data_IF_054611896685
#
_entry.id   IF_054611896685
#
_cell.length_a   1.000
_cell.length_b   1.000
_cell.length_c   1.000
_cell.angle_alpha   90.00
_cell.angle_beta   90.00
_cell.angle_gamma   90.00
#
_symmetry.space_group_name_H-M   'P 1'
#
loop_
_entity.id
_entity.type
_entity.pdbx_description
1 polymer ?
#
# COMPACT_ATOMS: atom_id res chain seq x y z
N UNK A 1 -5.78 -18.13 -25.77
CA UNK A 1 -6.04 -17.89 -24.35
C UNK A 1 -6.79 -18.95 -24.06
N UNK A 2 -6.25 -19.28 -22.42
CA UNK A 2 -6.86 -20.16 -21.52
C UNK A 2 -8.33 -19.85 -21.12
N UNK A 3 -9.22 -20.85 -20.90
CA UNK A 3 -10.14 -20.39 -20.25
C UNK A 3 -10.13 -19.48 -18.96
N UNK A 4 -9.22 -19.40 -18.30
CA UNK A 4 -8.21 -19.26 -16.79
C UNK A 4 -8.22 -17.47 -17.60
N UNK A 5 -7.21 -17.03 -18.74
CA UNK A 5 -6.89 -16.08 -19.21
C UNK A 5 -8.25 -14.87 -19.86
N UNK A 6 -9.32 -16.11 -20.14
CA UNK A 6 -10.59 -15.05 -20.86
C UNK A 6 -11.64 -14.51 -19.46
N UNK A 7 -11.16 -15.43 -17.84
CA UNK A 7 -11.77 -14.94 -17.02
C UNK A 7 -11.10 -13.42 -16.48
N UNK A 8 -9.62 -14.14 -16.50
CA UNK A 8 -8.85 -13.00 -15.98
C UNK A 8 -9.40 -11.66 -16.42
N UNK A 9 -9.44 -11.54 -18.01
CA UNK A 9 -9.41 -10.50 -18.88
C UNK A 9 -11.20 -10.05 -18.51
N UNK A 10 -12.23 -10.70 -18.16
CA UNK A 10 -13.50 -10.22 -18.11
C UNK A 10 -13.35 -9.67 -16.31
N UNK A 11 -12.44 -10.10 -15.53
CA UNK A 11 -12.53 -9.90 -13.84
C UNK A 11 -11.48 -9.30 -13.25
N UNK A 12 -10.97 -8.10 -13.90
CA UNK A 12 -9.33 -7.87 -13.55
C UNK A 12 -9.30 -7.32 -12.07
N UNK A 13 -10.05 -6.50 -11.78
CA UNK A 13 -10.24 -6.17 -10.19
C UNK A 13 -10.53 -7.13 -9.30
N UNK A 14 -11.35 -8.27 -9.78
CA UNK A 14 -11.58 -9.48 -8.81
C UNK A 14 -10.36 -10.22 -8.75
N UNK A 15 -9.58 -10.32 -9.50
CA UNK A 15 -8.61 -11.06 -10.05
C UNK A 15 -7.25 -10.69 -9.43
N UNK A 16 -7.20 -9.64 -9.00
CA UNK A 16 -5.92 -9.10 -8.27
C UNK A 16 -6.01 -8.73 -7.18
N UNK A 17 -7.26 -8.36 -6.69
CA UNK A 17 -7.74 -9.24 -4.82
C UNK A 17 -7.50 -10.10 -5.24
N UNK A 18 -7.86 -11.08 -5.35
CA UNK A 18 -8.05 -12.51 -5.26
C UNK A 18 -6.42 -12.70 -4.98
N UNK A 19 -5.60 -12.69 -6.03
CA UNK A 19 -4.17 -12.92 -6.49
C UNK A 19 -3.23 -12.27 -4.44
N UNK A 20 -3.40 -10.85 -4.63
CA UNK A 20 -3.23 -10.26 -4.10
C UNK A 20 -3.87 -10.88 -2.21
N UNK A 21 -4.41 -11.06 -2.09
CA UNK A 21 -4.87 -12.03 -0.57
C UNK A 21 -4.43 -13.36 -0.56
N UNK A 22 -3.80 -14.37 -1.70
CA UNK A 22 -3.85 -15.03 -1.50
C UNK A 22 -2.46 -15.26 -1.11
N UNK A 23 -1.57 -14.25 -1.70
CA UNK A 23 -0.15 -13.98 -1.29
C UNK A 23 -0.02 -13.76 -0.03
N UNK A 24 -0.26 -12.52 0.60
CA UNK A 24 -0.28 -11.77 1.72
C UNK A 24 -1.09 -12.99 3.04
N UNK A 25 -1.63 -13.03 2.99
CA UNK A 25 -3.04 -14.15 4.07
C UNK A 25 -2.13 -15.38 4.09
N UNK A 26 -1.74 -16.03 2.71
CA UNK A 26 -1.09 -17.64 2.31
C UNK A 26 0.34 -17.33 3.41
N UNK A 27 0.95 -16.23 3.33
CA UNK A 27 2.26 -15.96 4.17
C UNK A 27 1.70 -15.50 5.53
N UNK A 28 1.12 -15.25 5.79
CA UNK A 28 0.23 -14.60 7.22
C UNK A 28 0.01 -15.50 7.94
N UNK A 29 -0.62 -16.50 7.74
CA UNK A 29 -1.32 -17.92 7.44
C UNK A 29 -0.23 -18.97 7.95
N UNK A 30 1.04 -18.94 7.60
CA UNK A 30 1.77 -19.76 7.63
C UNK A 30 2.34 -19.06 9.00
N UNK A 31 2.67 -17.91 9.06
CA UNK A 31 3.34 -17.10 10.07
C UNK A 31 2.90 -17.35 11.77
N UNK A 32 1.22 -17.25 11.12
CA UNK A 32 0.15 -17.35 12.51
C UNK A 32 0.24 -18.62 13.06
N UNK A 33 0.34 -19.82 12.45
CA UNK A 33 0.33 -21.44 12.12
C UNK A 33 1.04 -21.63 12.67
N UNK A 34 2.31 -21.77 11.84
CA UNK A 34 4.15 -22.08 12.58
C UNK A 34 4.73 -21.09 12.98
N UNK A 35 4.38 -20.42 13.76
CA UNK A 35 6.03 -19.05 14.32
C UNK A 35 7.26 -20.04 15.05
N UNK A 36 7.04 -20.50 15.13
CA UNK A 36 8.39 -21.51 15.63
C UNK A 36 9.28 -21.68 14.35
N UNK A 37 8.44 -22.35 13.45
CA UNK A 37 9.47 -22.83 12.24
C UNK A 37 9.83 -21.60 11.33
N UNK A 38 8.63 -20.54 11.11
CA UNK A 38 8.96 -19.31 10.66
C UNK A 38 10.21 -18.92 11.21
N UNK A 39 10.29 -18.58 12.57
CA UNK A 39 11.36 -18.50 12.79
C UNK A 39 13.01 -18.53 13.01
N UNK A 40 12.53 -19.75 12.92
CA UNK A 40 14.15 -20.69 12.73
C UNK A 40 14.49 -20.49 11.87
N UNK A 41 13.35 -20.57 10.47
CA UNK A 41 13.88 -20.47 9.18
C UNK A 41 14.62 -19.01 8.54
N UNK A 42 13.55 -17.76 8.98
CA UNK A 42 13.49 -16.69 8.43
C UNK A 42 13.65 -15.46 9.55
N UNK A 43 13.52 -15.99 10.49
CA UNK A 43 14.02 -14.97 12.03
C UNK A 43 13.14 -14.25 12.36
N UNK A 44 13.02 -13.47 13.11
CA UNK A 44 12.25 -13.01 13.95
C UNK A 44 11.55 -11.89 12.66
N UNK A 45 9.85 -11.82 12.38
CA UNK A 45 8.70 -11.61 11.96
C UNK A 45 9.08 -9.74 12.30
N UNK A 46 10.19 -8.70 11.40
CA UNK A 46 10.22 -7.21 11.58
C UNK A 46 10.04 -7.37 10.68
N UNK A 47 9.85 -5.69 10.40
CA UNK A 47 9.57 -5.47 9.08
C UNK A 47 10.78 -5.33 7.30
N UNK A 48 11.96 -5.62 7.83
CA UNK A 48 12.75 -6.01 6.99
C UNK A 48 12.79 -7.79 7.08
N UNK A 49 12.24 -8.67 7.25
CA UNK A 49 12.22 -9.88 7.21
C UNK A 49 11.42 -10.46 5.93
N UNK A 50 12.49 -10.80 4.89
CA UNK A 50 11.97 -11.12 3.52
C UNK A 50 10.38 -11.75 3.43
N UNK A 51 9.92 -12.66 4.04
CA UNK A 51 8.32 -12.65 3.96
C UNK A 51 7.76 -11.56 4.52
N UNK A 52 8.02 -10.99 5.31
CA UNK A 52 7.27 -9.72 5.19
C UNK A 52 6.92 -8.68 4.62
N UNK A 53 8.20 -8.68 3.87
CA UNK A 53 8.66 -7.67 2.50
C UNK A 53 7.54 -8.08 1.31
N UNK A 54 7.91 -9.28 1.29
CA UNK A 54 6.84 -10.44 0.21
C UNK A 54 5.77 -9.97 0.17
N UNK A 55 5.26 -10.56 1.76
CA UNK A 55 3.46 -10.25 1.82
C UNK A 55 3.12 -8.86 1.77
N UNK A 56 3.75 -7.81 1.95
CA UNK A 56 3.61 -6.13 1.77
C UNK A 56 3.77 -5.93 0.64
N UNK A 57 4.30 -6.57 -0.50
CA UNK A 57 4.73 -6.15 -2.25
C UNK A 57 3.92 -7.49 -2.89
N UNK A 58 2.75 -7.78 -2.31
CA UNK A 58 1.78 -8.77 -2.80
C UNK A 58 0.88 -8.28 -3.88
N UNK A 59 0.22 -6.70 -3.44
CA UNK A 59 -0.28 -5.70 -4.37
C UNK A 59 0.46 -5.54 -6.00
N UNK A 60 2.11 -5.35 -5.49
CA UNK A 60 3.11 -4.67 -6.63
C UNK A 60 3.32 -5.91 -7.45
N UNK A 61 3.07 -7.06 -6.86
CA UNK A 61 3.39 -8.74 -7.56
C UNK A 61 2.44 -8.69 -8.19
N UNK A 62 1.17 -8.95 -7.62
CA UNK A 62 -0.18 -8.93 -8.04
C UNK A 62 -0.30 -8.28 -9.49
N UNK A 63 -0.45 -6.94 -9.32
CA UNK A 63 -0.53 -6.39 -10.41
C UNK A 63 0.62 -6.56 -11.73
N UNK A 64 2.21 -6.62 -11.01
CA UNK A 64 2.82 -7.11 -12.18
C UNK A 64 2.84 -8.10 -13.36
N UNK A 65 2.11 -9.27 -12.47
CA UNK A 65 1.96 -10.57 -12.83
C UNK A 65 0.19 -9.77 -13.98
N UNK A 66 -0.31 -9.95 -13.29
CA UNK A 66 -1.79 -9.70 -14.08
C UNK A 66 -1.37 -8.80 -15.20
N UNK A 67 -0.68 -8.11 -15.52
CA UNK A 67 -0.70 -6.67 -16.34
C UNK A 67 0.94 -7.43 -17.34
N UNK A 68 1.49 -7.93 -16.66
CA UNK A 68 2.30 -9.18 -17.85
C UNK A 68 1.03 -10.15 -18.73
N UNK A 69 0.48 -10.63 -18.12
CA UNK A 69 -0.04 -11.87 -18.92
C UNK A 69 -1.39 -10.72 -19.82
N UNK A 70 -1.95 -9.75 -19.24
CA UNK A 70 -2.68 -9.61 -20.28
C UNK A 70 -2.68 -8.18 -21.57
N UNK A 71 -1.38 -7.71 -20.77
CA UNK A 71 -1.08 -6.63 -21.85
C UNK A 71 0.63 -6.43 -22.41
N UNK A 72 1.24 -7.38 -21.76
CA UNK A 72 2.77 -8.09 -21.84
C UNK A 72 3.62 -6.89 -21.71
N UNK A 73 4.53 -7.01 -22.20
CA UNK A 73 5.86 -5.91 -21.99
C UNK A 73 5.77 -4.52 -21.89
N UNK A 74 4.60 -4.15 -22.77
CA UNK A 74 4.06 -2.73 -23.30
C UNK A 74 3.22 -2.53 -21.51
N UNK A 75 2.47 -3.36 -21.26
CA UNK A 75 1.76 -2.49 -20.07
C UNK A 75 2.24 -2.54 -19.06
N UNK A 76 3.56 -3.55 -19.04
CA UNK A 76 3.83 -3.27 -17.80
C UNK A 76 5.01 -2.00 -17.91
N UNK A 77 5.51 -1.67 -19.01
CA UNK A 77 6.10 0.15 -19.29
C UNK A 77 4.99 0.77 -18.57
N UNK A 78 3.87 1.12 -19.29
CA UNK A 78 2.94 1.96 -18.48
C UNK A 78 2.40 1.90 -17.44
N UNK A 79 2.99 0.07 -16.63
CA UNK A 79 2.05 0.23 -15.33
C UNK A 79 3.24 1.34 -14.80
N UNK A 80 5.05 0.59 -14.63
CA UNK A 80 5.69 1.07 -14.10
C UNK A 80 6.65 2.43 -14.18
N UNK A 81 5.72 3.45 -15.20
CA UNK A 81 5.55 4.69 -15.80
C UNK A 81 5.10 5.68 -14.44
N UNK A 82 4.00 5.00 -13.88
CA UNK A 82 3.44 6.10 -13.09
C UNK A 82 4.34 6.04 -11.55
N UNK A 83 5.51 5.35 -11.36
CA UNK A 83 6.15 5.73 -10.36
C UNK A 83 7.63 6.61 -10.56
N UNK A 84 7.40 6.76 -11.76
CA UNK A 84 8.34 7.95 -12.53
C UNK A 84 7.73 8.99 -12.60
N UNK A 85 6.52 9.33 -12.38
CA UNK A 85 5.35 10.64 -12.98
C UNK A 85 5.51 11.09 -11.89
N UNK A 86 6.64 12.77 -12.13
CA UNK A 86 6.96 13.35 -10.86
C UNK A 86 6.53 15.00 -11.85
N UNK A 87 6.19 14.85 -12.76
CA UNK A 87 6.23 16.32 -13.20
C UNK A 87 4.61 16.78 -12.90
N UNK A 88 4.30 17.01 -11.82
CA UNK A 88 2.69 17.64 -11.11
C UNK A 88 2.90 18.89 -10.41
N UNK A 89 1.81 20.02 -10.32
CA UNK A 89 2.09 20.99 -10.04
C UNK A 89 2.60 21.21 -8.71
N UNK A 90 3.81 22.27 -7.78
CA UNK A 90 4.68 22.74 -6.67
C UNK A 90 3.39 22.56 -5.78
N UNK A 91 2.26 22.78 -5.81
CA UNK A 91 0.91 23.01 -4.64
C UNK A 91 1.54 21.42 -4.22
N UNK A 92 1.26 21.02 -5.15
CA UNK A 92 1.03 19.15 -4.16
C UNK A 92 2.35 18.76 -3.70
N UNK A 93 3.31 18.84 -4.09
CA UNK A 93 4.85 18.86 -3.29
C UNK A 93 4.27 19.23 -2.17
N UNK A 94 4.18 20.72 -2.09
CA UNK A 94 4.32 20.92 -0.50
C UNK A 94 3.02 20.54 0.32
N UNK A 95 1.99 20.40 -0.30
CA UNK A 95 0.95 19.45 0.57
C UNK A 95 1.46 17.98 1.25
N UNK A 96 2.11 17.24 0.23
CA UNK A 96 2.20 15.97 0.21
C UNK A 96 3.63 16.13 1.30
N UNK A 97 5.18 17.05 1.14
CA UNK A 97 6.28 16.97 1.64
C UNK A 97 5.97 17.44 3.02
N UNK A 98 5.17 18.96 3.15
CA UNK A 98 5.03 20.32 4.21
C UNK A 98 3.23 19.76 4.61
N UNK A 99 2.42 19.68 4.41
CA UNK A 99 0.94 20.36 4.45
C UNK A 99 0.67 19.30 5.30
N UNK A 100 0.90 17.29 5.06
CA UNK A 100 0.51 16.51 5.51
C UNK A 100 1.27 16.16 7.18
N UNK A 101 2.49 16.03 6.88
CA UNK A 101 2.91 16.05 7.88
C UNK A 101 3.53 17.45 9.27
N UNK A 102 2.66 18.42 8.60
CA UNK A 102 2.43 19.37 9.39
C UNK A 102 1.25 18.89 10.22
N UNK A 103 -0.05 19.01 9.60
CA UNK A 103 -0.97 18.21 10.19
C UNK A 103 -1.12 17.34 10.98
N UNK A 104 -0.51 16.35 10.61
CA UNK A 104 0.13 15.05 11.52
C UNK A 104 0.58 15.37 12.97
N UNK A 105 1.89 16.60 12.51
CA UNK A 105 2.21 16.87 14.15
C UNK A 105 1.27 17.83 14.52
N UNK A 106 0.67 18.77 14.16
CA UNK A 106 -0.37 19.23 14.74
C UNK A 106 -1.22 18.86 15.57
N UNK A 107 -1.99 17.76 14.95
CA UNK A 107 -2.51 16.35 15.91
C UNK A 107 -1.75 16.19 16.53
N UNK A 108 -0.97 15.87 16.56
CA UNK A 108 -0.09 14.81 17.82
C UNK A 108 0.16 15.90 18.82
N UNK A 109 0.65 17.28 18.48
CA UNK A 109 0.55 17.88 19.64
C UNK A 109 -0.70 18.45 21.18
N UNK A 110 -1.68 18.55 20.09
CA UNK A 110 -3.01 18.80 20.14
C UNK A 110 -3.85 17.29 21.36
N UNK A 111 -2.89 15.74 20.25
CA UNK A 111 -3.19 14.98 21.91
C UNK A 111 -2.15 15.10 22.85
N UNK A 112 -1.72 15.95 22.80
CA UNK A 112 -0.27 15.42 24.31
C UNK A 112 0.68 14.52 23.84
N UNK A 113 0.27 14.02 22.83
CA UNK A 113 1.47 12.66 22.42
C UNK A 113 2.82 13.76 21.96
N UNK A 114 3.81 12.87 23.29
CA UNK A 114 5.41 13.20 22.80
C UNK A 114 5.72 12.64 21.02
N UNK A 115 6.38 13.48 20.32
CA UNK A 115 7.04 13.11 19.65
C UNK A 115 8.24 11.84 19.55
N UNK A 116 7.93 10.93 18.94
CA UNK A 116 8.42 9.56 19.34
C UNK A 116 9.51 9.70 18.69
N UNK A 117 9.84 10.61 17.69
CA UNK A 117 11.53 10.83 17.16
C UNK A 117 11.26 12.18 17.01
N UNK A 118 12.75 12.89 17.32
CA UNK A 118 13.47 14.25 17.13
C UNK A 118 13.53 14.44 15.38
N UNK A 119 13.08 15.02 14.50
CA UNK A 119 13.28 15.06 13.14
C UNK A 119 14.89 15.16 13.10
N UNK A 120 15.82 15.60 13.87
CA UNK A 120 16.92 16.07 13.53
C UNK A 120 17.85 14.78 13.56
N UNK A 121 18.00 13.70 12.92
CA UNK A 121 18.79 12.41 13.16
C UNK A 121 18.77 12.00 11.65
N UNK A 122 20.15 12.29 10.75
CA UNK A 122 20.03 11.94 9.50
C UNK A 122 19.89 9.75 9.33
N UNK A 123 19.96 9.42 10.53
CA UNK A 123 19.24 7.74 10.52
C UNK A 123 17.88 8.01 10.52
N UNK A 124 17.06 9.06 11.09
CA UNK A 124 15.49 8.96 10.82
C UNK A 124 14.99 9.02 9.21
N UNK A 125 15.69 9.99 8.93
CA UNK A 125 15.70 10.54 7.49
C UNK A 125 16.26 8.93 6.38
N UNK A 126 17.41 7.96 6.59
CA UNK A 126 17.78 7.63 6.34
C UNK A 126 17.21 6.03 6.41
N UNK A 127 15.93 5.67 7.57
CA UNK A 127 15.24 4.96 8.06
C UNK A 127 13.55 4.70 7.35
N UNK A 128 13.08 6.16 7.44
CA UNK A 128 12.27 6.10 6.43
C UNK A 128 12.75 6.39 4.92
N UNK A 129 13.60 6.72 4.08
CA UNK A 129 13.98 6.28 3.35
C UNK A 129 13.79 4.77 2.61
N UNK A 130 14.78 3.97 3.80
CA UNK A 130 14.41 2.33 3.44
C UNK A 130 13.75 2.07 3.71
N UNK A 131 12.69 2.39 4.69
CA UNK A 131 11.04 2.05 4.61
C UNK A 131 10.23 2.29 3.79
N UNK A 132 10.31 3.34 3.05
CA UNK A 132 9.68 3.69 1.64
C UNK A 132 10.10 2.72 0.45
N UNK A 133 11.46 2.46 0.31
CA UNK A 133 11.79 1.15 -0.35
C UNK A 133 11.66 0.35 -0.11
N UNK A 134 11.74 -0.70 0.96
CA UNK A 134 11.66 -1.93 1.25
C UNK A 134 10.33 -2.45 1.86
N UNK A 135 9.43 -1.59 2.99
CA UNK A 135 8.02 -2.15 3.54
C UNK A 135 6.92 -1.86 3.40
N UNK A 136 6.85 -1.40 2.45
CA UNK A 136 5.45 -0.63 2.49
C UNK A 136 5.22 0.00 1.05
N UNK A 137 5.13 1.35 0.49
CA UNK A 137 4.59 2.53 -0.07
C UNK A 137 4.83 1.64 -1.43
N UNK A 138 6.03 1.73 -1.75
CA UNK A 138 6.68 1.05 -3.19
C UNK A 138 5.86 -0.24 -3.57
N UNK A 139 5.66 -1.68 -2.49
CA UNK A 139 4.99 -2.56 -2.36
C UNK A 139 3.94 -2.82 -2.80
N UNK A 140 3.00 -1.36 -2.19
CA UNK A 140 1.45 -1.17 -2.36
C UNK A 140 1.27 -1.15 -3.17
N UNK A 141 1.28 0.45 -3.48
CA UNK A 141 0.74 1.80 -4.17
C UNK A 141 0.47 1.46 -5.73
N UNK A 142 1.61 0.61 -6.45
CA UNK A 142 1.45 0.04 -7.60
C UNK A 142 0.58 -0.80 -7.41
N UNK A 143 0.16 -1.87 -6.93
CA UNK A 143 -0.47 -2.52 -6.84
C UNK A 143 -1.99 -1.85 -6.95
N UNK A 144 -2.32 -0.62 -5.96
CA UNK A 144 -3.98 -0.38 -5.58
C UNK A 144 -4.34 0.58 -6.23
N UNK A 145 -3.19 1.81 -6.12
CA UNK A 145 -3.58 2.89 -7.14
C UNK A 145 -2.96 2.89 -8.59
N UNK A 146 -2.03 2.09 -9.07
CA UNK A 146 -1.38 1.95 -10.17
C UNK A 146 -1.95 1.06 -11.37
N UNK A 147 -2.72 -0.13 -10.53
CA UNK A 147 -3.55 -1.25 -11.19
C UNK A 147 -4.90 -0.94 -10.77
N UNK A 148 -5.65 -1.38 -9.52
CA UNK A 148 -6.59 -1.55 -9.44
C UNK A 148 -7.27 -0.33 -9.54
N UNK A 149 -7.18 0.91 -8.86
CA UNK A 149 -7.58 2.17 -8.94
C UNK A 149 -8.30 2.76 -10.31
N UNK A 150 -7.66 2.75 -11.26
CA UNK A 150 -7.70 2.73 -12.66
C UNK A 150 -8.76 2.46 -13.07
N UNK A 151 -8.92 0.85 -12.98
CA UNK A 151 -10.01 0.06 -13.32
C UNK A 151 -11.45 0.53 -12.58
N UNK A 152 -11.15 0.76 -11.15
CA UNK A 152 -12.71 0.97 -10.40
C UNK A 152 -13.28 2.59 -10.87
N UNK A 153 -12.60 2.98 -11.10
CA UNK A 153 -12.70 4.31 -11.94
C UNK A 153 -13.60 4.35 -13.22
N UNK A 154 -12.95 3.17 -13.95
CA UNK A 154 -13.68 2.82 -14.94
C UNK A 154 -15.63 2.60 -14.70
N UNK A 155 -15.92 2.47 -13.87
CA UNK A 155 -17.10 2.12 -13.20
C UNK A 155 -17.66 3.10 -11.77
N UNK A 156 -17.19 3.37 -11.30
CA UNK A 156 -17.82 4.06 -10.20
C UNK A 156 -17.07 5.09 -9.88
N UNK A 157 -17.48 6.55 -9.64
CA UNK A 157 -17.26 7.71 -8.96
C UNK A 157 -15.65 7.59 -8.36
N UNK A 158 -14.95 8.47 -7.62
CA UNK A 158 -13.89 8.58 -7.26
C UNK A 158 -14.12 8.04 -5.70
N UNK A 159 -15.45 8.83 -5.54
CA UNK A 159 -15.62 8.75 -3.87
C UNK A 159 -15.92 7.25 -3.64
N UNK A 160 -16.53 6.56 -4.66
CA UNK A 160 -17.19 5.46 -4.38
C UNK A 160 -15.98 4.02 -4.51
N UNK A 161 -15.34 4.90 -5.50
CA UNK A 161 -13.90 3.78 -5.80
C UNK A 161 -12.81 4.23 -4.41
N UNK A 162 -12.97 5.29 -3.91
CA UNK A 162 -11.83 5.14 -2.39
C UNK A 162 -12.65 4.58 -1.48
N UNK A 163 -13.98 4.30 -1.13
CA UNK A 163 -14.17 3.51 0.00
C UNK A 163 -14.36 2.27 -0.40
N UNK A 164 -14.35 1.25 -1.69
CA UNK A 164 -14.18 0.22 -2.08
C UNK A 164 -12.75 -0.38 -1.75
N UNK A 165 -12.16 0.65 -2.10
CA UNK A 165 -10.60 0.09 -2.25
C UNK A 165 -9.75 0.48 -0.41
N UNK A 166 -10.48 1.63 0.17
CA UNK A 166 -10.12 1.83 1.76
C UNK A 166 -10.49 0.51 2.22
N UNK A 167 -11.98 0.06 2.03
CA UNK A 167 -12.63 -0.58 2.54
C UNK A 167 -11.70 -2.36 2.61
N UNK A 168 -11.20 -2.90 1.33
CA UNK A 168 -10.76 -3.92 0.66
C UNK A 168 -8.84 -3.61 1.32
N UNK A 169 -8.24 -2.55 1.62
CA UNK A 169 -6.80 -2.13 2.04
C UNK A 169 -6.92 -2.28 3.18
N UNK A 170 -8.16 -1.58 3.43
CA UNK A 170 -8.55 -1.96 5.43
C UNK A 170 -8.20 -3.60 5.61
N UNK A 171 -8.98 -4.56 5.06
CA UNK A 171 -9.38 -5.48 5.30
C UNK A 171 -8.17 -6.58 5.04
N UNK A 172 -7.22 -6.03 4.13
CA UNK A 172 -5.90 -6.77 3.78
C UNK A 172 -5.00 -6.72 5.14
N UNK A 173 -5.18 -5.55 5.52
CA UNK A 173 -3.76 -5.36 6.79
C UNK A 173 -4.73 -6.77 7.97
N UNK A 174 -5.96 -7.00 7.77
CA UNK A 174 -6.32 -7.93 9.12
C UNK A 174 -5.53 -8.99 9.89
N UNK A 175 -4.62 -9.69 8.77
CA UNK A 175 -3.47 -10.46 9.52
C UNK A 175 -2.35 -10.36 10.36
N UNK A 176 -2.27 -9.02 10.19
CA UNK A 176 -1.06 -7.86 10.81
C UNK A 176 -1.48 -7.48 12.71
N UNK A 177 -2.87 -8.15 12.41
CA UNK A 177 -3.51 -7.55 13.90
C UNK A 177 -3.13 -9.01 14.59
N UNK A 178 -3.19 -10.11 13.85
CA UNK A 178 -2.75 -11.50 14.99
C UNK A 178 -1.41 -11.60 15.02
N UNK A 179 -0.27 -10.86 14.58
CA UNK A 179 1.12 -11.14 14.85
C UNK A 179 2.00 -10.16 15.46
N UNK A 180 2.12 -10.91 16.88
CA UNK A 180 2.83 -10.08 17.49
C UNK A 180 4.43 -9.07 17.06
N UNK A 181 4.68 -7.92 17.61
CA UNK A 181 5.42 -6.92 17.04
C UNK A 181 5.09 -6.15 16.01
N UNK A 182 3.97 -6.34 15.17
CA UNK A 182 3.76 -5.57 14.28
C UNK A 182 3.06 -4.55 14.75
N UNK A 183 2.65 -3.12 13.97
CA UNK A 183 2.31 -2.21 14.89
C UNK A 183 1.18 -2.10 15.11
N UNK A 184 0.42 -3.15 14.12
CA UNK A 184 -1.15 -3.06 13.82
C UNK A 184 -1.81 -4.57 15.05
N UNK A 185 -1.37 -4.70 16.14
CA UNK A 185 -1.21 -6.08 17.20
C UNK A 185 -1.24 -5.03 18.59
N UNK A 186 -1.19 -3.64 18.28
CA UNK A 186 -1.79 -3.21 19.54
C UNK A 186 -2.64 -1.40 19.08
N UNK A 187 -3.21 -1.46 18.23
CA UNK A 187 -4.25 -0.80 17.47
C UNK A 187 -5.63 -1.50 17.59
N UNK A 188 -6.60 -0.57 17.75
CA UNK A 188 -8.03 -1.03 17.95
C UNK A 188 -8.33 -1.33 16.20
N UNK A 189 -8.93 -2.03 16.04
CA UNK A 189 -9.33 -2.76 14.53
C UNK A 189 -10.11 -1.58 14.01
N UNK A 190 -11.43 -0.91 14.61
CA UNK A 190 -11.93 -0.40 14.02
C UNK A 190 -11.48 1.29 13.88
N UNK A 191 -10.49 2.07 14.72
CA UNK A 191 -10.00 2.96 14.30
C UNK A 191 -8.68 2.89 13.44
N UNK A 192 -8.43 1.41 12.88
CA UNK A 192 -7.74 1.37 11.78
C UNK A 192 -8.23 1.23 10.43
N UNK A 193 -9.72 0.49 10.69
CA UNK A 193 -9.89 0.46 9.31
C UNK A 193 -10.81 2.18 9.21
N UNK A 194 -11.40 3.11 10.41
CA UNK A 194 -11.48 4.02 9.70
C UNK A 194 -10.88 5.14 9.09
N UNK A 195 -9.90 4.89 9.75
CA UNK A 195 -8.06 5.48 8.98
C UNK A 195 -7.98 5.41 7.79
N UNK A 196 -7.95 3.97 7.21
CA UNK A 196 -7.79 3.50 5.81
C UNK A 196 -8.80 4.17 5.02
N UNK A 197 -10.09 4.09 5.52
CA UNK A 197 -10.94 4.56 4.42
C UNK A 197 -10.15 6.32 4.35
N UNK A 198 -10.25 6.94 5.19
CA UNK A 198 -10.29 8.37 5.21
C UNK A 198 -8.97 9.15 4.45
N UNK A 199 -7.82 7.79 4.69
CA UNK A 199 -6.46 7.77 4.27
C UNK A 199 -6.90 7.48 2.31
N UNK A 200 -7.25 6.46 2.20
CA UNK A 200 -7.90 5.79 0.62
C UNK A 200 -8.51 7.37 0.02
N UNK A 201 -9.17 8.30 0.76
CA UNK A 201 -9.96 8.99 -0.10
C UNK A 201 -8.92 10.07 -0.22
N UNK A 202 -8.26 10.76 0.65
CA UNK A 202 -7.46 11.82 0.69
C UNK A 202 -6.54 11.41 -0.58
N UNK A 203 -5.65 10.12 -0.62
CA UNK A 203 -4.68 9.14 -1.35
C UNK A 203 -5.24 8.97 -2.89
N UNK A 204 -6.45 8.55 -2.89
CA UNK A 204 -7.11 8.50 -4.87
C UNK A 204 -7.84 10.76 -5.20
N UNK A 205 -7.74 11.21 -4.10
CA UNK A 205 -8.27 13.04 -4.77
C UNK A 205 -6.73 13.35 -5.03
N UNK A 206 -5.62 12.77 -4.36
CA UNK A 206 -4.15 13.03 -4.76
C UNK A 206 -3.54 12.84 -5.98
N UNK A 207 -4.01 11.52 -5.90
CA UNK A 207 -3.79 10.87 -7.08
C UNK A 207 -4.92 11.29 -8.82
N UNK A 208 -5.74 11.39 -8.46
CA UNK A 208 -6.45 12.44 -9.57
C UNK A 208 -5.96 13.67 -10.08
N UNK A 209 -6.16 14.86 -9.22
CA UNK A 209 -4.61 15.61 -9.46
C UNK A 209 -2.96 15.81 -10.13
N UNK A 210 -2.96 14.71 -9.50
CA UNK A 210 -1.43 14.23 -10.05
C UNK A 210 -1.58 13.74 -11.44
N UNK A 211 -2.37 13.50 -11.86
CA UNK A 211 -2.48 12.81 -13.16
C UNK A 211 -1.91 11.62 -13.45
N UNK A 212 -2.35 10.77 -11.84
CA UNK A 212 -2.66 9.30 -11.81
C UNK A 212 -0.91 8.97 -11.22
N UNK A 213 -0.15 10.12 -10.88
CA UNK A 213 1.04 9.44 -10.49
C UNK A 213 1.28 8.34 -9.28
N UNK A 214 1.50 7.37 -9.39
CA UNK A 214 2.25 6.46 -8.06
C UNK A 214 2.67 7.34 -7.37
N UNK A 215 3.95 7.91 -7.30
CA UNK A 215 4.70 8.30 -7.00
C UNK A 215 4.42 9.63 -5.60
N UNK A 216 3.28 10.22 -6.39
CA UNK A 216 2.87 10.94 -5.22
C UNK A 216 2.02 10.45 -3.96
N UNK A 217 1.30 9.00 -3.76
CA UNK A 217 0.83 8.25 -3.15
C UNK A 217 1.85 7.78 -2.60
N UNK A 218 2.73 7.21 -2.77
CA UNK A 218 3.49 6.30 -2.46
C UNK A 218 4.40 7.80 -1.28
N UNK A 219 4.40 9.08 -1.46
CA UNK A 219 4.52 9.63 -0.73
C UNK A 219 3.82 10.58 0.43
N UNK A 220 2.72 9.88 0.28
CA UNK A 220 1.63 10.07 1.43
C UNK A 220 1.28 8.94 2.26
N UNK A 221 1.79 8.01 1.56
CA UNK A 221 1.81 6.80 2.59
C UNK A 221 2.98 6.46 3.62
N UNK A 222 3.07 7.72 4.46
CA UNK A 222 4.90 7.79 4.97
C UNK A 222 3.76 7.75 6.51
#
# INVERSE_FOLDING_TARGET
MTKLTHWIKGHQVTAFFILTFAITWGIAAFAILLPAQIRAIFGELTTFNPLFILAVAAPTISATILTLVLEGWSGLGTLYARLIRWRFGVQWYALVLVGIPFLGWLTSQAAGAEPKYGLSTPALIFSALLNLLISGPLGEELGWRGYALPRLLTQFSPFVASLILGAIWGVWHLPSFFVSGLPQSSTSLAVFLFGALCTSILVIWIFQHTGGSVLSTVSLHY
#
